data_IF_018385981595
#
_entry.id   IF_018385981595
#
_cell.length_a   1.000
_cell.length_b   1.000
_cell.length_c   1.000
_cell.angle_alpha   90.00
_cell.angle_beta   90.00
_cell.angle_gamma   90.00
#
_symmetry.space_group_name_H-M   'P 1'
#
loop_
_entity.id
_entity.type
_entity.pdbx_description
1 polymer ?
#
# COMPACT_ATOMS: atom_id res chain seq x y z
N UNK A 1 -15.01 -14.40 -5.87
CA UNK A 1 -13.79 -13.76 -5.78
C UNK A 1 -14.41 -12.88 -4.11
N UNK A 2 -12.76 -13.17 -3.77
CA UNK A 2 -12.66 -12.55 -2.45
C UNK A 2 -11.86 -11.50 -3.11
N UNK A 3 -12.16 -9.99 -2.42
CA UNK A 3 -10.94 -8.56 -2.69
C UNK A 3 -10.80 -8.43 -1.23
N UNK A 4 -9.88 -8.19 -1.00
CA UNK A 4 -9.30 -7.27 -0.22
C UNK A 4 -8.42 -5.48 -0.38
N UNK A 5 -8.88 -4.98 0.84
CA UNK A 5 -8.03 -3.62 0.56
C UNK A 5 -8.33 -2.95 1.72
N UNK A 6 -6.73 -1.79 2.09
CA UNK A 6 -6.62 -1.60 3.15
C UNK A 6 -5.54 -0.11 2.72
N UNK A 7 -6.23 0.93 3.74
CA UNK A 7 -5.23 2.28 3.76
C UNK A 7 -4.92 2.64 4.72
N UNK A 8 -3.95 3.35 5.02
CA UNK A 8 -3.79 4.19 6.34
C UNK A 8 -3.20 3.28 7.37
N UNK A 9 -2.87 2.09 7.19
CA UNK A 9 -2.24 1.59 8.57
C UNK A 9 -1.18 2.63 9.26
N UNK A 10 -0.45 3.17 8.55
CA UNK A 10 0.62 4.12 9.41
C UNK A 10 1.16 2.93 10.16
N UNK A 11 1.72 1.85 9.69
CA UNK A 11 2.46 1.24 10.69
C UNK A 11 3.72 1.97 11.69
N UNK A 12 3.74 1.87 12.60
CA UNK A 12 2.95 0.80 13.66
C UNK A 12 1.88 1.69 14.27
N UNK A 13 1.50 2.96 14.36
CA UNK A 13 0.11 3.17 14.51
C UNK A 13 -1.10 2.70 14.80
N UNK A 14 -1.66 2.24 13.68
CA UNK A 14 -2.85 1.39 13.73
C UNK A 14 -2.76 0.14 13.39
N UNK A 15 -0.96 -0.39 13.38
CA UNK A 15 -0.70 -1.98 13.38
C UNK A 15 -1.73 -2.85 14.42
N UNK A 16 -1.95 -2.50 15.66
CA UNK A 16 -2.77 -3.42 16.69
C UNK A 16 -4.26 -3.69 16.15
N UNK A 17 -4.88 -2.61 15.51
CA UNK A 17 -6.19 -2.73 14.84
C UNK A 17 -6.49 -3.35 13.41
N UNK A 18 -5.06 -3.35 12.68
CA UNK A 18 -4.85 -4.16 11.67
C UNK A 18 -4.55 -5.51 12.07
N UNK A 19 -4.21 -5.76 12.99
CA UNK A 19 -3.95 -7.25 13.34
C UNK A 19 -5.16 -7.58 13.50
N UNK A 20 -6.03 -6.72 14.53
CA UNK A 20 -7.37 -7.62 14.99
C UNK A 20 -8.79 -7.72 13.69
N UNK A 21 -8.43 -6.84 12.95
CA UNK A 21 -9.19 -6.67 11.55
C UNK A 21 -8.62 -8.19 10.84
N UNK A 22 -7.73 -8.32 10.55
CA UNK A 22 -6.87 -9.63 9.70
C UNK A 22 -7.19 -10.88 10.57
N UNK A 23 -7.15 -11.01 11.52
CA UNK A 23 -7.90 -12.50 12.54
C UNK A 23 -9.37 -12.61 12.15
N UNK A 24 -10.17 -11.61 11.31
CA UNK A 24 -11.56 -12.18 11.04
C UNK A 24 -11.34 -12.25 9.58
N UNK A 25 -10.85 -12.24 8.70
CA UNK A 25 -10.37 -12.51 7.44
C UNK A 25 -9.82 -13.54 6.82
N UNK A 26 -9.96 -14.40 6.02
CA UNK A 26 -9.59 -15.38 5.18
C UNK A 26 -8.65 -14.72 3.84
N UNK A 27 -8.25 -15.92 3.68
CA UNK A 27 -7.27 -15.36 2.41
C UNK A 27 -8.18 -15.34 1.04
N UNK A 28 -7.72 -13.49 0.86
CA UNK A 28 -8.49 -13.50 -0.75
C UNK A 28 -7.61 -13.70 -2.13
N UNK A 29 -8.18 -13.42 -3.03
CA UNK A 29 -7.96 -14.18 -4.44
C UNK A 29 -7.14 -12.54 -4.54
N UNK A 30 -6.87 -11.41 -3.88
CA UNK A 30 -6.23 -10.28 -3.95
C UNK A 30 -6.34 -9.40 -3.08
N UNK A 31 -5.36 -8.71 -2.66
CA UNK A 31 -4.72 -7.97 -1.38
C UNK A 31 -4.47 -6.43 -2.10
N UNK A 32 -5.49 -5.36 -2.18
CA UNK A 32 -4.54 -4.19 -2.26
C UNK A 32 -4.03 -3.24 -0.74
N UNK A 33 -3.42 -2.35 -1.35
CA UNK A 33 -2.95 -1.40 -0.38
C UNK A 33 -2.93 -0.25 -1.42
N UNK A 34 -3.97 0.81 -0.95
CA UNK A 34 -4.31 1.90 -0.97
C UNK A 34 -3.32 3.48 -0.70
N UNK A 35 -2.01 2.87 -0.24
CA UNK A 35 -0.77 4.13 0.26
C UNK A 35 -1.06 4.03 1.34
N UNK A 36 -0.33 5.09 2.37
CA UNK A 36 -0.35 5.34 3.75
C UNK A 36 -0.27 3.66 4.85
N UNK A 37 0.97 2.65 4.52
CA UNK A 37 1.32 1.62 4.95
C UNK A 37 1.86 1.86 5.86
N UNK A 38 2.75 2.78 5.82
CA UNK A 38 4.33 3.22 6.68
C UNK A 38 4.02 4.53 7.42
N UNK A 39 4.72 4.99 8.74
CA UNK A 39 4.66 6.00 8.85
C UNK A 39 6.33 6.68 8.73
N UNK A 40 5.88 8.27 8.34
CA UNK A 40 6.77 9.07 8.12
C UNK A 40 8.08 8.34 7.33
N UNK A 41 8.02 7.83 6.11
CA UNK A 41 8.89 7.03 5.34
C UNK A 41 9.84 6.54 5.63
N UNK A 42 9.45 5.30 6.92
CA UNK A 42 9.97 4.20 7.11
C UNK A 42 9.92 3.07 6.70
N UNK A 43 10.69 2.79 5.42
CA UNK A 43 10.70 1.73 4.88
C UNK A 43 10.37 0.24 5.22
N UNK A 44 11.01 0.12 6.74
CA UNK A 44 11.37 -1.25 7.15
C UNK A 44 10.07 -2.01 8.36
N UNK A 45 8.96 -0.67 8.05
CA UNK A 45 7.75 -1.01 8.75
C UNK A 45 6.94 -2.22 7.57
N UNK A 46 7.23 -1.77 6.25
CA UNK A 46 6.72 -2.14 5.14
C UNK A 46 6.35 -4.36 5.54
N UNK A 47 7.66 -4.61 6.44
CA UNK A 47 7.77 -6.03 6.65
C UNK A 47 6.90 -6.10 7.51
N UNK A 48 6.77 -5.42 8.74
CA UNK A 48 6.27 -5.97 9.54
C UNK A 48 4.37 -5.86 9.48
N UNK A 49 4.27 -5.19 8.50
CA UNK A 49 2.92 -5.10 7.50
C UNK A 49 2.52 -6.47 7.03
N UNK A 50 3.22 -6.54 6.44
CA UNK A 50 3.59 -8.20 5.43
C UNK A 50 3.73 -9.16 6.30
N UNK A 51 4.18 -9.03 7.32
CA UNK A 51 4.18 -10.17 8.13
C UNK A 51 3.27 -10.43 8.81
N UNK A 52 2.83 -9.79 9.48
CA UNK A 52 1.40 -9.41 9.78
C UNK A 52 0.84 -9.95 9.18
N UNK A 53 -0.08 -9.65 7.90
CA UNK A 53 -0.47 -10.33 7.14
C UNK A 53 -0.40 -12.05 6.79
N UNK A 54 0.62 -12.36 6.66
CA UNK A 54 0.89 -13.73 6.14
C UNK A 54 0.84 -14.45 7.09
N UNK A 55 1.23 -14.02 8.66
CA UNK A 55 0.43 -14.66 9.74
C UNK A 55 -0.68 -15.10 10.10
N UNK A 56 -1.66 -14.21 9.57
CA UNK A 56 -2.71 -13.54 9.74
C UNK A 56 -3.39 -15.10 8.73
N UNK A 57 -3.27 -14.73 7.45
CA UNK A 57 -4.10 -15.53 6.61
C UNK A 57 -3.06 -16.41 5.38
N UNK A 58 -1.55 -16.63 5.48
CA UNK A 58 -0.87 -16.77 4.90
C UNK A 58 -0.57 -16.18 3.56
N UNK A 59 0.92 -16.66 2.99
CA UNK A 59 1.03 -16.35 1.34
C UNK A 59 0.63 -17.02 0.25
N UNK A 60 0.65 -16.51 -0.76
CA UNK A 60 -0.53 -17.15 -1.86
C UNK A 60 -1.25 -16.59 -2.86
N UNK A 61 -1.21 -15.38 -2.53
CA UNK A 61 -2.07 -13.89 -3.12
C UNK A 61 -1.46 -12.91 -3.15
N UNK A 62 -1.81 -12.06 -4.58
CA UNK A 62 -0.89 -11.15 -4.69
C UNK A 62 -1.66 -10.20 -4.33
N UNK A 63 -0.28 -9.38 -3.62
CA UNK A 63 -0.61 -7.94 -2.75
C UNK A 63 -0.63 -6.67 -3.93
N UNK A 64 -1.08 -6.15 -4.30
CA UNK A 64 -0.85 -5.07 -5.05
C UNK A 64 -1.29 -3.41 -4.63
N UNK A 65 -0.20 -2.62 -4.80
CA UNK A 65 -0.15 -1.62 -3.92
C UNK A 65 0.02 -0.42 -5.05
N UNK A 66 -0.18 0.99 -4.63
CA UNK A 66 -0.24 2.35 -4.73
C UNK A 66 0.49 2.87 -3.65
N UNK A 67 1.30 3.75 -4.26
CA UNK A 67 2.40 4.98 -3.05
C UNK A 67 1.22 5.24 -2.35
N UNK A 68 1.00 6.30 -1.14
CA UNK A 68 0.32 7.10 -0.23
C UNK A 68 1.63 8.25 -0.51
N UNK A 69 0.91 9.23 0.58
CA UNK A 69 2.03 10.49 1.44
C UNK A 69 3.37 10.42 1.80
N UNK A 70 2.78 9.24 2.76
CA UNK A 70 3.77 8.51 3.76
C UNK A 70 4.83 7.67 3.46
N UNK A 71 4.76 7.69 1.94
CA UNK A 71 5.99 6.87 0.96
C UNK A 71 6.35 8.03 0.76
N UNK A 72 7.13 8.35 0.83
CA UNK A 72 8.24 9.47 0.11
C UNK A 72 8.83 9.11 -0.90
N UNK A 73 8.94 9.68 -1.75
CA UNK A 73 9.78 9.50 -3.27
C UNK A 73 11.03 9.32 -2.48
N UNK A 74 11.66 9.56 -1.82
CA UNK A 74 13.11 9.40 -1.31
C UNK A 74 13.39 7.79 -1.35
N UNK A 75 11.92 7.67 -0.16
CA UNK A 75 12.19 6.02 0.61
C UNK A 75 11.59 5.03 -1.01
N UNK A 76 10.65 5.37 -1.93
CA UNK A 76 10.01 4.22 -2.11
C UNK A 76 10.91 3.08 -3.38
N UNK A 77 12.69 3.29 -3.49
CA UNK A 77 12.97 2.60 -4.10
C UNK A 77 13.95 1.90 -2.85
N UNK A 78 13.61 2.07 -1.98
CA UNK A 78 13.96 1.35 -0.58
C UNK A 78 12.95 0.52 -0.24
N UNK A 79 11.50 0.99 -0.34
CA UNK A 79 10.67 -0.03 -0.22
C UNK A 79 10.01 -0.88 -1.61
N UNK A 80 10.51 -0.63 -2.35
CA UNK A 80 9.95 -2.00 -3.09
C UNK A 80 11.73 -2.97 -3.19
N UNK A 81 12.41 -2.72 -3.03
CA UNK A 81 14.09 -3.40 -2.82
C UNK A 81 13.78 -4.39 -1.67
N UNK A 82 13.25 -3.78 -0.48
CA UNK A 82 12.62 -4.42 1.09
C UNK A 82 11.78 -4.98 0.46
N UNK A 83 10.53 -4.74 -0.17
CA UNK A 83 9.27 -5.79 -0.18
C UNK A 83 9.63 -6.91 -1.21
N UNK A 84 10.40 -7.00 -2.53
CA UNK A 84 10.64 -7.80 -3.35
C UNK A 84 9.58 -7.96 -3.98
N UNK A 85 9.43 -9.59 -4.47
CA UNK A 85 8.28 -9.74 -4.90
C UNK A 85 6.93 -10.08 -4.47
N UNK A 86 7.19 -9.97 -2.86
CA UNK A 86 5.67 -9.56 -2.59
C UNK A 86 4.90 -9.02 -2.38
N UNK A 87 5.13 -7.93 -3.07
CA UNK A 87 4.52 -6.46 -3.55
C UNK A 87 4.51 -5.88 -5.15
N UNK A 88 3.70 -6.05 -5.53
CA UNK A 88 4.04 -5.10 -6.95
C UNK A 88 3.24 -3.80 -6.50
N UNK A 89 4.11 -2.63 -6.67
CA UNK A 89 3.48 -1.41 -6.76
C UNK A 89 3.19 -1.18 -8.41
N UNK A 90 1.96 -0.27 -8.18
CA UNK A 90 1.57 0.27 -9.57
C UNK A 90 1.84 2.02 -9.82
N UNK A 91 2.74 2.47 -9.78
CA UNK A 91 3.11 3.91 -9.61
C UNK A 91 2.35 4.54 -11.43
N UNK A 92 1.50 5.05 -11.26
CA UNK A 92 0.77 5.66 -12.48
C UNK A 92 1.08 4.55 -13.79
N UNK A 93 0.66 3.57 -13.50
CA UNK A 93 0.57 2.05 -14.18
C UNK A 93 -0.70 1.17 -13.75
N UNK A 94 -1.26 0.42 -14.65
CA UNK A 94 -1.61 -0.59 -14.90
C UNK A 94 -1.80 -1.90 -14.97
N UNK A 95 -2.43 -2.90 -14.70
CA UNK A 95 -2.28 -3.99 -14.57
C UNK A 95 -3.60 -5.05 -14.95
N UNK A 96 -3.51 -6.48 -15.37
CA UNK A 96 -5.10 -7.24 -15.06
C UNK A 96 -4.37 -8.69 -14.48
N UNK A 97 -5.04 -8.91 -13.71
CA UNK A 97 -5.07 -9.91 -13.00
C UNK A 97 -6.55 -11.04 -13.65
N UNK A 98 -5.91 -12.18 -13.68
CA UNK A 98 -7.68 -13.52 -14.07
C UNK A 98 -7.13 -14.05 -12.64
N UNK A 99 -8.36 -14.78 -12.32
CA UNK A 99 -9.06 -15.00 -11.98
C UNK A 99 -10.26 -15.61 -12.03
N UNK A 100 -9.62 -17.09 -12.58
CA UNK A 100 -10.58 -18.09 -13.20
C UNK A 100 -11.24 -17.62 -14.26
N UNK A 101 -12.89 -17.36 -14.65
CA UNK A 101 -13.20 -17.12 -15.79
C UNK A 101 -12.84 -15.38 -15.66
N UNK A 102 -12.49 -14.42 -14.90
CA UNK A 102 -13.01 -13.37 -14.68
C UNK A 102 -11.52 -12.77 -15.03
N UNK A 103 -11.93 -11.15 -15.35
CA UNK A 103 -10.22 -10.40 -15.77
C UNK A 103 -11.17 -8.57 -15.16
N UNK A 104 -9.59 -8.65 -14.57
CA UNK A 104 -9.55 -7.74 -13.74
C UNK A 104 -8.59 -6.19 -13.75
N UNK A 105 -8.85 -5.02 -14.18
CA UNK A 105 -8.19 -4.28 -14.47
C UNK A 105 -7.66 -3.58 -13.33
N UNK A 106 -6.66 -3.20 -13.12
CA UNK A 106 -6.50 -2.47 -12.14
C UNK A 106 -5.80 -1.62 -12.44
N UNK A 107 -5.99 -0.38 -11.90
CA UNK A 107 -5.02 1.34 -12.08
C UNK A 107 -4.70 1.49 -10.90
N UNK A 108 -3.04 1.95 -10.49
CA UNK A 108 -2.73 2.18 -9.77
C UNK A 108 -1.81 3.90 -9.81
N UNK A 109 -2.49 4.78 -9.12
CA UNK A 109 -2.54 6.18 -9.13
C UNK A 109 -2.31 6.66 -7.89
N UNK A 110 -0.94 7.71 -7.61
CA UNK A 110 -1.22 8.30 -5.98
C UNK A 110 -2.02 9.58 -6.11
N UNK A 111 -2.78 9.41 -7.00
CA UNK A 111 -3.94 10.67 -7.04
C UNK A 111 -3.68 12.14 -7.41
N UNK A 112 -4.32 13.16 -7.84
CA UNK A 112 -4.35 14.57 -8.16
C UNK A 112 -4.32 15.20 -6.39
N UNK A 113 -3.72 15.89 -5.86
CA UNK A 113 -3.84 17.00 -4.90
C UNK A 113 -4.89 18.37 -5.41
N UNK A 114 -6.17 18.16 -5.11
CA UNK A 114 -6.76 19.41 -6.03
C UNK A 114 -6.13 20.80 -4.82
N UNK A 115 -5.39 21.01 -4.21
CA UNK A 115 -4.74 21.24 -3.57
C UNK A 115 -3.28 21.01 -2.10
N UNK A 116 -2.58 21.54 -2.86
CA UNK A 116 -1.10 21.27 -2.06
C UNK A 116 -0.89 21.08 -0.68
N UNK A 117 -0.58 19.99 0.40
CA UNK A 117 -0.96 19.27 1.48
C UNK A 117 0.28 21.14 2.52
N UNK A 118 -0.38 21.01 3.77
CA UNK A 118 0.07 21.79 4.50
C UNK A 118 1.70 21.91 4.40
N UNK A 119 1.96 20.34 4.78
CA UNK A 119 4.05 20.24 4.28
C UNK A 119 4.52 20.44 3.05
N UNK A 120 3.60 20.35 2.17
CA UNK A 120 4.33 21.20 0.74
C UNK A 120 3.75 22.69 0.52
N UNK A 121 3.06 23.15 0.90
CA UNK A 121 3.02 24.27 1.03
C UNK A 121 4.08 24.95 1.62
N UNK A 122 4.46 24.20 2.39
CA UNK A 122 5.62 25.09 3.91
C UNK A 122 6.80 24.50 3.14
N UNK A 123 7.29 23.18 2.65
CA UNK A 123 8.77 22.59 2.50
C UNK A 123 9.07 22.67 0.95
N UNK A 124 7.93 22.88 -0.56
CA UNK A 124 8.33 23.18 -1.79
C UNK A 124 8.08 24.66 -1.94
N UNK A 125 9.65 25.02 -2.58
CA UNK A 125 9.49 26.53 -2.72
C UNK A 125 8.63 26.82 -3.88
N UNK A 126 8.43 26.07 -4.72
CA UNK A 126 7.54 26.15 -6.03
C UNK A 126 5.85 26.08 -5.90
N UNK A 127 5.64 25.53 -4.46
CA UNK A 127 4.28 25.28 -4.10
C UNK A 127 3.79 26.54 -3.25
N UNK A 128 3.38 27.73 -3.70
CA UNK A 128 2.58 29.28 -3.24
C UNK A 128 0.92 28.53 -2.97
N UNK A 129 0.74 28.82 -1.68
CA UNK A 129 -1.02 28.92 -1.61
C UNK A 129 -1.25 29.95 -1.97
#
# INVERSE_FOLDING_TARGET
MKILAVADVHCPKFLPEFKKSLAQLSSPDVFFFAGDMINRGNASEYLTVLDSIENAMGSGFPIIACFGNEEYNEVRKEIVSIVGDRVLFLDEKSTVINNGPSEIGIIGTQGSLDKATSWQRSNIPSIKG
#
